data_IF_295345195251
#
_entry.id   IF_295345195251
#
_cell.length_a   1.000
_cell.length_b   1.000
_cell.length_c   1.000
_cell.angle_alpha   90.00
_cell.angle_beta   90.00
_cell.angle_gamma   90.00
#
_symmetry.space_group_name_H-M   'P 1'
#
loop_
_entity.id
_entity.type
_entity.pdbx_description
1 polymer ?
#
# COMPACT_ATOMS: atom_id res chain seq x y z
N UNK A 1 55.36 -9.29 -23.34
CA UNK A 1 55.23 -9.08 -21.64
C UNK A 1 54.36 -8.08 -22.08
N UNK A 2 53.75 -7.28 -22.52
CA UNK A 2 52.92 -6.31 -22.59
C UNK A 2 51.36 -6.87 -23.14
N UNK A 3 51.60 -7.69 -24.14
CA UNK A 3 50.09 -8.54 -24.42
C UNK A 3 49.56 -9.02 -23.16
N UNK A 4 50.13 -9.73 -22.48
CA UNK A 4 50.28 -10.99 -21.32
C UNK A 4 49.62 -10.09 -20.33
N UNK A 5 50.13 -9.21 -19.94
CA UNK A 5 49.65 -7.69 -18.91
C UNK A 5 48.47 -7.47 -19.36
N UNK A 6 48.16 -7.02 -20.49
CA UNK A 6 46.74 -6.41 -21.31
C UNK A 6 45.69 -7.63 -20.93
N UNK A 7 46.23 -8.89 -21.20
CA UNK A 7 45.28 -9.98 -20.85
C UNK A 7 44.60 -10.28 -19.74
N UNK A 8 45.74 -10.22 -18.40
CA UNK A 8 45.98 -10.15 -16.94
C UNK A 8 44.80 -8.79 -16.26
N UNK A 9 45.26 -7.38 -17.18
CA UNK A 9 44.18 -6.90 -16.55
C UNK A 9 42.76 -7.02 -17.11
N UNK A 10 42.51 -7.40 -18.41
CA UNK A 10 40.96 -7.83 -18.62
C UNK A 10 40.24 -8.89 -17.89
N UNK A 11 41.06 -9.98 -17.57
CA UNK A 11 40.50 -11.15 -17.08
C UNK A 11 39.98 -10.45 -14.93
N UNK A 12 40.83 -9.28 -14.60
CA UNK A 12 40.09 -9.13 -13.34
C UNK A 12 39.37 -8.10 -14.07
N UNK A 13 38.83 -7.26 -14.38
CA UNK A 13 37.84 -6.55 -14.63
C UNK A 13 36.62 -7.08 -14.57
N UNK A 14 37.09 -8.66 -14.79
CA UNK A 14 35.53 -9.14 -14.70
C UNK A 14 34.91 -10.08 -13.66
N UNK A 15 35.59 -9.65 -12.71
CA UNK A 15 34.84 -9.80 -11.17
C UNK A 15 33.79 -9.42 -10.62
N UNK A 16 32.81 -9.75 -11.58
CA UNK A 16 31.06 -9.30 -10.68
C UNK A 16 31.29 -9.36 -9.11
N UNK A 17 31.50 -8.29 -8.82
CA UNK A 17 31.54 -8.74 -7.25
C UNK A 17 29.75 -9.27 -6.91
N UNK A 18 29.52 -10.34 -6.65
CA UNK A 18 28.39 -10.75 -6.40
C UNK A 18 28.29 -10.43 -4.88
N UNK A 19 27.36 -8.81 -4.67
CA UNK A 19 26.80 -8.59 -3.20
C UNK A 19 26.29 -9.20 -2.68
N UNK A 20 26.17 -10.72 -1.49
CA UNK A 20 25.47 -10.94 -0.33
C UNK A 20 24.15 -10.09 -0.22
N UNK A 21 23.17 -10.78 -0.52
CA UNK A 21 21.67 -10.11 -0.21
C UNK A 21 21.96 -11.19 1.59
N UNK A 22 21.08 -9.90 2.06
CA UNK A 22 21.01 -9.84 3.88
C UNK A 22 19.71 -9.68 3.45
N UNK A 23 19.29 -10.43 4.49
CA UNK A 23 17.83 -10.57 5.03
C UNK A 23 17.85 -9.81 6.47
N UNK A 24 17.25 -8.97 6.85
CA UNK A 24 16.98 -8.17 8.12
C UNK A 24 15.70 -9.38 8.51
N UNK A 25 15.23 -9.43 9.42
CA UNK A 25 14.05 -9.99 10.53
C UNK A 25 13.51 -8.79 11.15
N UNK A 26 12.49 -8.42 10.79
CA UNK A 26 11.53 -7.76 11.68
C UNK A 26 10.53 -8.47 12.36
N UNK A 27 10.36 -9.06 13.42
CA UNK A 27 9.02 -9.71 14.17
C UNK A 27 8.90 -8.40 15.27
N UNK A 28 7.87 -9.25 16.31
CA UNK A 28 7.73 -9.06 17.90
C UNK A 28 8.92 -8.31 18.37
N UNK A 29 10.07 -8.83 18.43
CA UNK A 29 11.39 -8.05 19.29
C UNK A 29 11.86 -6.63 18.65
N UNK A 30 11.53 -6.81 17.37
CA UNK A 30 11.37 -5.50 16.84
C UNK A 30 10.74 -4.44 16.96
N UNK A 31 9.84 -4.55 17.57
CA UNK A 31 8.32 -4.15 17.71
C UNK A 31 7.31 -4.37 17.08
N UNK A 32 7.38 -5.02 15.86
CA UNK A 32 5.68 -5.31 15.05
C UNK A 32 4.89 -5.71 16.43
N UNK A 33 3.35 -4.80 16.08
CA UNK A 33 2.36 -5.40 16.31
C UNK A 33 1.45 -6.89 17.03
N UNK A 34 1.75 -7.90 15.75
CA UNK A 34 1.48 -9.10 16.13
C UNK A 34 2.42 -9.82 14.47
N UNK A 35 2.74 -10.66 14.38
CA UNK A 35 3.28 -11.27 13.31
C UNK A 35 2.57 -11.74 12.09
N UNK A 36 0.99 -11.54 12.16
CA UNK A 36 0.65 -11.93 10.84
C UNK A 36 0.07 -10.52 10.18
N UNK A 37 1.57 -10.29 9.50
CA UNK A 37 1.42 -9.30 8.45
C UNK A 37 0.57 -9.61 7.25
N UNK A 38 -0.31 -8.56 6.92
CA UNK A 38 -1.31 -9.01 5.95
C UNK A 38 -0.80 -7.72 4.50
N UNK A 39 -0.61 -6.99 4.89
CA UNK A 39 0.12 -5.81 3.59
C UNK A 39 1.46 -5.02 4.12
N UNK A 40 2.26 -4.94 3.19
CA UNK A 40 3.74 -4.10 3.35
C UNK A 40 4.07 -2.89 2.54
N UNK A 41 4.24 -1.68 2.59
CA UNK A 41 4.16 -0.92 1.89
C UNK A 41 5.33 -0.06 2.52
N UNK A 42 5.89 0.66 1.35
CA UNK A 42 6.86 1.34 1.70
C UNK A 42 6.86 2.86 1.16
N UNK A 43 6.73 3.92 2.09
CA UNK A 43 6.40 5.22 2.20
C UNK A 43 7.47 6.07 1.75
N UNK A 44 7.46 7.20 0.91
CA UNK A 44 8.40 8.10 -0.20
C UNK A 44 9.32 8.83 1.40
N UNK A 45 9.37 8.20 2.51
CA UNK A 45 10.45 8.32 3.48
C UNK A 45 11.27 7.39 3.83
N UNK A 46 10.58 6.17 3.07
CA UNK A 46 11.75 5.20 3.41
C UNK A 46 10.93 4.30 4.14
N UNK A 47 10.07 4.63 5.03
CA UNK A 47 10.02 3.78 6.23
C UNK A 47 8.65 2.63 5.81
N UNK A 48 9.09 1.68 6.71
CA UNK A 48 8.15 0.46 6.15
C UNK A 48 6.78 0.14 6.90
N UNK A 49 5.59 -0.15 6.57
CA UNK A 49 4.41 0.19 6.78
C UNK A 49 3.82 -1.33 6.69
N UNK A 50 3.76 -1.80 8.08
CA UNK A 50 2.87 -3.26 7.85
C UNK A 50 1.34 -3.32 8.46
N UNK A 51 0.56 -3.94 7.91
CA UNK A 51 -0.38 -3.94 8.02
C UNK A 51 -0.47 -5.86 8.75
N UNK A 52 -1.08 -5.42 9.92
CA UNK A 52 -1.49 -6.77 11.05
C UNK A 52 -2.79 -6.88 11.27
N UNK A 53 -2.88 -8.30 12.15
CA UNK A 53 -4.38 -8.75 12.78
C UNK A 53 -4.59 -7.72 14.28
N UNK A 54 -3.62 -6.72 14.42
CA UNK A 54 -3.38 -6.09 15.54
C UNK A 54 -2.95 -4.31 15.37
N UNK A 55 -3.67 -3.61 14.19
CA UNK A 55 -3.37 -2.57 13.74
C UNK A 55 -2.31 -2.41 12.85
N UNK A 56 -1.36 -1.26 12.67
CA UNK A 56 -0.59 -0.97 12.01
C UNK A 56 0.66 -0.77 12.47
N UNK A 57 2.00 -1.24 11.99
CA UNK A 57 3.18 -1.06 12.70
C UNK A 57 4.12 -0.11 11.12
N UNK A 58 4.62 0.93 11.69
CA UNK A 58 5.64 1.92 11.03
C UNK A 58 6.94 1.53 11.46
N UNK A 59 7.83 1.30 10.57
CA UNK A 59 9.62 0.89 10.90
C UNK A 59 10.40 1.90 10.45
N UNK A 60 10.96 2.57 10.71
CA UNK A 60 11.73 3.84 10.27
C UNK A 60 12.93 3.24 9.99
N UNK A 61 13.39 2.05 10.01
CA UNK A 61 14.87 1.88 10.25
C UNK A 61 15.49 1.52 11.14
N UNK A 62 15.36 1.88 12.22
CA UNK A 62 15.78 1.84 13.38
C UNK A 62 14.62 1.61 14.40
N UNK A 63 13.76 2.26 14.62
CA UNK A 63 12.49 1.88 15.80
C UNK A 63 11.11 1.45 14.78
N UNK A 64 10.01 0.92 15.79
CA UNK A 64 8.84 0.68 15.35
C UNK A 64 7.77 1.61 16.21
N UNK A 65 6.95 1.99 15.26
CA UNK A 65 5.84 2.88 16.09
C UNK A 65 4.57 2.16 15.77
N UNK A 66 3.88 1.66 16.46
CA UNK A 66 2.65 0.89 16.39
C UNK A 66 1.50 1.58 17.44
N UNK A 67 0.36 1.95 16.24
CA UNK A 67 -0.72 1.89 15.99
C UNK A 67 -1.59 1.01 16.72
N UNK A 68 -2.32 0.75 17.89
CA UNK A 68 -3.24 -0.25 18.25
C UNK A 68 -4.84 0.32 18.69
N UNK A 69 -6.05 -0.20 18.25
CA UNK A 69 -7.20 0.27 18.33
C UNK A 69 -7.54 0.80 20.03
N UNK A 70 -6.73 -0.20 20.85
CA UNK A 70 -7.14 0.54 22.24
C UNK A 70 -6.54 1.40 22.62
N UNK A 71 -5.53 2.46 22.01
CA UNK A 71 -4.72 3.39 22.16
C UNK A 71 -5.49 4.31 21.96
N UNK A 72 -6.71 4.55 21.37
CA UNK A 72 -7.20 6.12 20.20
C UNK A 72 -8.80 5.75 20.84
N UNK A 73 -9.18 4.72 21.57
CA UNK A 73 -10.48 5.13 21.97
C UNK A 73 -10.63 6.28 23.00
N UNK A 74 -9.22 6.49 23.87
CA UNK A 74 -9.43 7.22 25.10
C UNK A 74 -8.82 8.97 24.72
N UNK A 75 -8.51 9.13 23.40
CA UNK A 75 -8.47 10.29 23.59
C UNK A 75 -8.75 10.70 21.76
N UNK A 76 -10.50 11.20 21.53
CA UNK A 76 -11.00 11.54 19.95
C UNK A 76 -10.36 11.73 18.79
N UNK A 77 -11.68 10.59 18.50
CA UNK A 77 -11.16 10.15 16.89
C UNK A 77 -9.84 9.74 15.97
N UNK A 78 -9.24 8.24 16.79
CA UNK A 78 -8.24 7.73 15.65
C UNK A 78 -9.31 6.53 15.47
N UNK A 79 -9.40 6.13 14.30
CA UNK A 79 -10.41 5.11 14.08
C UNK A 79 -9.45 4.10 13.10
N UNK A 80 -8.15 3.39 13.79
CA UNK A 80 -7.54 2.73 13.70
C UNK A 80 -8.37 1.37 14.58
N UNK A 81 -8.94 0.54 13.97
CA UNK A 81 -9.39 -0.85 13.88
C UNK A 81 -8.46 -1.63 14.12
N UNK A 82 -8.30 -3.39 13.95
CA UNK A 82 -7.77 -4.45 14.18
C UNK A 82 -7.10 -4.84 13.10
N UNK A 83 -7.91 -4.91 11.86
CA UNK A 83 -7.36 -5.84 10.67
C UNK A 83 -6.96 -5.03 9.78
N UNK A 84 -5.57 -4.74 9.17
CA UNK A 84 -5.34 -3.95 7.82
C UNK A 84 -4.84 -4.69 6.81
N UNK A 85 -5.52 -5.06 5.90
CA UNK A 85 -5.12 -5.96 5.10
C UNK A 85 -4.69 -5.02 3.41
N UNK A 86 -5.18 -3.84 3.55
CA UNK A 86 -4.37 -2.97 1.94
C UNK A 86 -3.88 -1.41 2.61
N UNK A 87 -2.25 -1.30 2.14
CA UNK A 87 -1.93 0.33 1.91
C UNK A 87 -1.82 0.32 0.52
N UNK A 88 -1.71 1.13 0.56
CA UNK A 88 -1.11 2.55 -1.11
C UNK A 88 -0.82 3.67 -0.24
N UNK A 89 0.05 4.28 -1.18
CA UNK A 89 0.25 5.37 -0.99
C UNK A 89 -0.12 6.50 -2.79
N UNK A 90 0.05 7.56 -2.01
CA UNK A 90 -0.41 8.68 -3.13
C UNK A 90 1.08 9.11 -3.99
N UNK A 91 0.94 10.12 -4.52
CA UNK A 91 1.85 10.99 -5.05
C UNK A 91 2.27 11.72 -4.25
N UNK A 92 1.32 12.35 -3.26
CA UNK A 92 1.52 13.11 -2.43
C UNK A 92 2.27 12.71 -0.96
N UNK A 93 2.58 11.45 -0.74
CA UNK A 93 3.25 10.72 0.25
C UNK A 93 2.09 10.09 1.38
N UNK A 94 1.28 10.83 1.05
CA UNK A 94 -0.24 10.45 2.26
C UNK A 94 -0.42 8.51 1.60
N UNK A 95 -0.83 7.87 2.73
CA UNK A 95 -0.77 6.40 3.17
C UNK A 95 -2.27 6.12 3.16
N UNK A 96 -2.58 5.41 2.47
CA UNK A 96 -4.43 4.83 2.52
C UNK A 96 -4.48 3.66 2.64
N UNK A 97 -5.14 3.16 3.91
CA UNK A 97 -5.53 1.81 4.14
C UNK A 97 -6.51 1.83 4.93
N UNK A 98 -7.06 0.06 4.56
CA UNK A 98 -8.14 -0.35 5.45
C UNK A 98 -8.13 -0.51 6.98
N UNK A 99 -9.14 -0.53 7.41
CA UNK A 99 -9.24 -0.92 9.17
C UNK A 99 -10.46 -1.39 9.75
N UNK A 100 -10.57 -2.71 9.83
CA UNK A 100 -11.58 -3.03 9.93
C UNK A 100 -12.83 -2.99 8.90
N UNK A 101 -13.64 -1.61 9.14
CA UNK A 101 -15.16 -1.25 8.47
C UNK A 101 -14.70 0.49 8.44
N UNK A 102 -13.52 0.67 7.65
CA UNK A 102 -12.93 1.95 7.75
C UNK A 102 -11.74 2.18 6.65
N UNK A 103 -12.15 3.01 6.11
CA UNK A 103 -10.48 3.84 4.84
C UNK A 103 -10.42 4.60 6.08
N UNK A 104 -9.04 4.71 6.05
CA UNK A 104 -8.03 5.30 6.60
C UNK A 104 -7.29 6.20 5.96
N UNK A 105 -6.99 7.88 6.17
CA UNK A 105 -5.89 8.53 5.81
C UNK A 105 -4.83 8.66 7.10
N UNK A 106 -3.32 8.55 6.70
CA UNK A 106 -2.72 8.93 7.21
C UNK A 106 -1.90 10.09 6.40
N UNK A 107 -1.96 11.19 6.68
CA UNK A 107 -1.59 12.41 6.00
C UNK A 107 -0.05 12.84 6.40
N UNK A 108 1.07 12.72 5.44
CA UNK A 108 2.17 12.90 5.84
C UNK A 108 2.62 14.15 6.35
N UNK A 109 1.94 15.24 6.12
CA UNK A 109 2.75 16.38 6.47
C UNK A 109 2.08 16.59 7.99
N UNK A 110 1.28 16.06 8.43
CA UNK A 110 0.33 16.76 9.65
C UNK A 110 0.72 15.44 10.28
N UNK A 111 1.06 14.14 9.79
CA UNK A 111 1.24 13.05 10.47
C UNK A 111 0.05 12.92 11.57
N UNK A 112 -1.35 12.78 11.04
CA UNK A 112 -2.17 12.32 11.48
C UNK A 112 -3.38 11.19 10.43
N UNK A 113 -4.12 10.25 11.05
CA UNK A 113 -4.96 9.94 10.79
C UNK A 113 -6.04 10.38 10.39
N UNK A 114 -7.06 10.13 9.49
CA UNK A 114 -8.19 10.00 9.22
C UNK A 114 -9.05 9.57 9.10
N UNK A 115 -10.59 9.17 9.27
CA UNK A 115 -11.40 8.09 8.91
C UNK A 115 -11.85 8.97 7.58
N UNK A 116 -11.94 8.48 6.61
CA UNK A 116 -12.75 8.57 5.36
C UNK A 116 -13.83 8.72 4.91
N UNK A 117 -14.14 7.01 5.35
CA UNK A 117 -15.12 5.97 4.93
C UNK A 117 -15.48 5.43 6.15
N UNK A 118 -16.75 5.06 6.29
CA UNK A 118 -17.20 4.00 7.07
C UNK A 118 -18.02 2.94 6.77
N UNK A 119 -16.96 1.94 5.89
CA UNK A 119 -17.61 0.83 4.80
C UNK A 119 -16.60 0.00 4.82
N UNK A 120 -16.54 -1.12 4.53
CA UNK A 120 -15.70 -2.59 4.15
C UNK A 120 -15.27 -2.17 2.81
N UNK A 121 -13.91 -1.96 2.95
CA UNK A 121 -13.24 -1.92 1.67
C UNK A 121 -12.80 -3.13 1.36
N UNK A 122 -12.42 -3.30 0.02
CA UNK A 122 -12.25 -4.77 -0.77
C UNK A 122 -11.08 -5.03 -1.11
N UNK A 123 -10.27 -3.24 -1.34
CA UNK A 123 -9.03 -3.29 -2.47
C UNK A 123 -8.60 -1.93 -2.08
N UNK A 124 -7.00 -1.33 -1.86
CA UNK A 124 -7.04 -0.26 -1.81
C UNK A 124 -5.79 -0.35 -2.79
N UNK A 125 -5.42 0.77 -3.58
CA UNK A 125 -4.71 0.24 -4.98
C UNK A 125 -4.30 2.24 -5.03
N UNK A 126 -2.67 1.91 -5.95
CA UNK A 126 -2.27 3.19 -6.22
C UNK A 126 -1.41 3.14 -7.79
N UNK A 127 -2.24 3.47 -8.26
CA UNK A 127 -2.30 3.40 -9.90
C UNK A 127 -1.72 5.07 -10.50
N UNK A 128 -0.51 5.09 -10.91
CA UNK A 128 0.08 6.46 -11.15
C UNK A 128 -0.10 7.04 -10.18
N UNK A 129 -0.09 6.89 -8.66
CA UNK A 129 0.46 7.81 -7.92
C UNK A 129 -0.84 8.72 -7.05
N UNK A 130 -2.46 7.48 -8.22
CA UNK A 130 -3.63 8.29 -7.66
C UNK A 130 -4.15 6.83 -6.85
N UNK A 131 -4.60 7.10 -5.17
CA UNK A 131 -5.77 6.26 -4.70
C UNK A 131 -6.95 5.90 -5.42
N UNK A 132 -7.18 4.44 -5.50
CA UNK A 132 -8.61 3.50 -6.06
C UNK A 132 -8.66 2.59 -5.09
N UNK A 133 -10.40 2.69 -4.86
CA UNK A 133 -10.26 1.72 -3.89
C UNK A 133 -11.75 0.86 -4.43
N UNK A 134 -11.55 0.10 -4.00
CA UNK A 134 -13.24 -1.08 -4.04
C UNK A 134 -14.15 -0.97 -2.10
N UNK A 135 -15.11 -0.66 -2.71
CA UNK A 135 -15.98 -0.53 -1.45
C UNK A 135 -17.76 -0.78 -2.28
N UNK A 136 -18.01 -2.08 -1.81
CA UNK A 136 -19.50 -2.36 -1.69
C UNK A 136 -19.07 -2.82 -3.53
N UNK A 137 -20.09 -2.97 -4.03
CA UNK A 137 -20.04 -3.07 -6.00
C UNK A 137 -19.52 -1.65 -6.52
N UNK A 138 -18.58 -1.00 -5.72
CA UNK A 138 -17.95 0.45 -6.78
C UNK A 138 -16.84 0.58 -6.53
N UNK A 139 -16.30 1.43 -7.55
CA UNK A 139 -14.72 1.43 -7.63
C UNK A 139 -14.42 3.01 -7.78
N UNK A 140 -13.76 3.81 -6.83
CA UNK A 140 -13.82 5.08 -6.42
C UNK A 140 -12.41 5.30 -6.42
N UNK A 141 -11.97 6.52 -6.92
CA UNK A 141 -10.86 7.15 -6.62
C UNK A 141 -10.51 8.57 -5.85
N UNK A 142 -9.57 8.76 -5.51
CA UNK A 142 -9.20 9.24 -4.46
C UNK A 142 -8.91 11.10 -5.19
N UNK A 143 -10.18 12.30 -4.92
CA UNK A 143 -9.83 13.70 -5.58
C UNK A 143 -8.71 14.83 -4.11
N UNK A 144 -7.82 14.56 -4.41
CA UNK A 144 -7.21 15.71 -3.22
C UNK A 144 -7.72 16.81 -3.22
N UNK A 145 -8.25 17.55 -4.36
CA UNK A 145 -9.29 19.02 -4.14
C UNK A 145 -11.06 19.10 -3.59
N UNK A 146 -11.22 17.70 -3.62
CA UNK A 146 -12.22 17.51 -3.05
C UNK A 146 -12.40 17.41 -1.58
N UNK A 147 -11.09 16.65 -0.92
CA UNK A 147 -10.76 15.60 -0.09
C UNK A 147 -11.82 14.52 -0.01
N UNK A 148 -12.29 13.91 -0.94
CA UNK A 148 -13.18 13.29 -0.81
C UNK A 148 -12.61 12.39 -2.41
N UNK A 149 -13.95 10.98 -2.55
CA UNK A 149 -13.32 9.83 -4.02
C UNK A 149 -14.68 10.35 -4.63
N UNK A 150 -14.29 10.32 -5.96
CA UNK A 150 -14.82 10.55 -7.18
C UNK A 150 -15.27 9.14 -8.12
N UNK A 151 -16.60 8.76 -7.98
CA UNK A 151 -17.17 7.34 -8.32
C UNK A 151 -16.93 7.51 -10.23
N UNK A 152 -15.88 5.89 -10.07
CA UNK A 152 -15.39 5.50 -11.20
C UNK A 152 -16.29 4.47 -11.99
N UNK A 153 -16.76 3.31 -11.37
CA UNK A 153 -17.51 2.45 -12.07
C UNK A 153 -17.89 1.56 -10.89
N UNK A 154 -18.88 0.86 -11.06
CA UNK A 154 -19.66 -0.14 -10.18
C UNK A 154 -19.47 -1.55 -10.98
N UNK A 155 -19.58 -2.63 -10.61
CA UNK A 155 -19.46 -3.83 -10.74
C UNK A 155 -20.92 -4.39 -11.38
N UNK A 156 -20.49 -5.18 -12.40
CA UNK A 156 -21.77 -5.45 -12.75
C UNK A 156 -22.96 -6.55 -12.14
N UNK A 157 -22.34 -7.65 -11.03
CA UNK A 157 -22.97 -7.39 -10.06
C UNK A 157 -22.90 -7.32 -8.79
N UNK A 158 -23.90 -6.50 -7.97
CA UNK A 158 -24.19 -6.26 -6.89
C UNK A 158 -23.53 -6.99 -5.54
N UNK A 159 -23.19 -8.04 -5.81
CA UNK A 159 -23.00 -9.38 -4.66
C UNK A 159 -21.08 -9.28 -4.96
N UNK A 160 -20.61 -8.63 -6.20
CA UNK A 160 -19.16 -8.58 -6.53
C UNK A 160 -18.65 -8.15 -5.70
N UNK A 161 -17.09 -8.34 -4.94
CA UNK A 161 -16.28 -7.20 -4.41
C UNK A 161 -14.81 -6.90 -5.14
N UNK A 162 -14.24 -5.84 -5.51
CA UNK A 162 -12.77 -5.66 -6.31
C UNK A 162 -11.99 -6.29 -5.16
N UNK A 163 -10.87 -7.33 -5.60
CA UNK A 163 -10.30 -7.47 -4.80
C UNK A 163 -8.97 -7.23 -5.18
N UNK A 164 -8.91 -6.80 -6.24
CA UNK A 164 -7.52 -5.93 -6.79
C UNK A 164 -7.31 -5.49 -8.43
N UNK A 165 -6.61 -4.07 -8.03
CA UNK A 165 -7.03 -3.13 -9.06
C UNK A 165 -5.53 -2.73 -10.11
N UNK A 166 -5.16 -2.81 -11.28
CA UNK A 166 -4.00 -2.75 -12.07
C UNK A 166 -4.22 -1.81 -13.33
N UNK A 167 -3.69 -1.12 -13.79
CA UNK A 167 -3.57 -0.64 -14.86
C UNK A 167 -2.37 -1.22 -15.67
N UNK A 168 -2.38 -1.42 -17.37
CA UNK A 168 -1.59 -2.39 -17.62
C UNK A 168 -0.58 -1.39 -18.66
N UNK A 169 0.39 -1.69 -19.40
CA UNK A 169 1.07 -0.89 -20.08
C UNK A 169 0.53 -0.04 -20.84
N UNK A 170 -0.63 -0.61 -21.76
CA UNK A 170 -2.10 0.15 -22.32
C UNK A 170 -2.72 0.74 -21.77
N UNK A 171 -2.53 1.15 -20.54
CA UNK A 171 -3.52 2.30 -20.34
C UNK A 171 -5.35 1.77 -19.92
N UNK A 172 -4.99 0.19 -19.97
CA UNK A 172 -6.59 -0.71 -19.72
C UNK A 172 -6.43 -1.03 -18.19
N UNK A 173 -7.37 -0.79 -17.45
CA UNK A 173 -7.84 -1.02 -16.24
C UNK A 173 -8.24 -2.72 -16.35
N UNK A 174 -7.54 -3.40 -15.18
CA UNK A 174 -8.40 -5.10 -14.91
C UNK A 174 -8.49 -4.93 -13.58
N UNK A 175 -9.53 -5.54 -13.01
CA UNK A 175 -10.52 -5.25 -11.91
C UNK A 175 -10.32 -6.85 -11.48
N UNK A 176 -10.13 -7.73 -10.47
CA UNK A 176 -10.16 -8.19 -9.81
C UNK A 176 -10.91 -8.80 -9.19
N UNK A 177 -12.45 -9.53 -8.98
CA UNK A 177 -13.77 -9.86 -8.66
C UNK A 177 -13.74 -11.30 -7.70
N UNK A 178 -14.19 -11.00 -6.82
CA UNK A 178 -14.78 -12.28 -5.70
C UNK A 178 -14.91 -13.66 -6.83
N UNK A 179 -15.72 -13.44 -8.34
CA UNK A 179 -16.38 -14.09 -8.77
C UNK A 179 -15.73 -14.57 -10.48
N UNK A 180 -14.80 -13.29 -10.91
CA UNK A 180 -14.17 -13.45 -12.31
C UNK A 180 -13.41 -12.08 -12.17
N UNK A 181 -12.72 -11.97 -13.51
CA UNK A 181 -11.35 -10.63 -13.37
C UNK A 181 -12.73 -9.95 -14.77
N UNK A 182 -12.67 -9.17 -14.14
CA UNK A 182 -13.47 -7.46 -15.22
C UNK A 182 -12.28 -6.54 -16.09
N UNK A 183 -12.74 -7.10 -17.49
CA UNK A 183 -11.68 -5.77 -18.04
C UNK A 183 -12.77 -4.35 -18.45
N UNK A 184 -12.10 -3.35 -18.36
CA UNK A 184 -12.30 -1.94 -18.92
C UNK A 184 -11.87 -1.08 -19.13
N UNK A 185 -12.01 -0.70 -20.62
CA UNK A 185 -11.62 0.61 -21.23
C UNK A 185 -12.47 1.77 -20.21
N UNK A 186 -12.09 2.10 -19.36
CA UNK A 186 -12.21 3.42 -18.59
C UNK A 186 -11.64 4.84 -18.72
N UNK A 187 -12.61 5.39 -19.55
CA UNK A 187 -12.38 7.02 -19.70
C UNK A 187 -12.41 7.69 -18.61
N UNK A 188 -11.53 8.14 -17.90
CA UNK A 188 -11.26 9.01 -16.50
C UNK A 188 -12.33 10.11 -16.90
N UNK A 189 -13.02 10.45 -16.01
CA UNK A 189 -13.43 12.47 -16.20
C UNK A 189 -12.40 12.80 -16.53
N UNK A 190 -12.10 13.70 -17.43
CA UNK A 190 -11.17 15.16 -17.90
C UNK A 190 -11.18 15.95 -16.84
#
# INVERSE_FOLDING_TARGET
MRRIIISLILLIGFCSGTYPIYFKHIGMQEGLSQLSVMAIYQDNLGRMWFGTEEGISIYDGVQTKVYKPSEFHRQNANPIGNQTHFIAGDKDGNVFFDSDQSLIRYDIQTQKFSCLRKSNVYTVASIKGTIWVGIADSILTWNPDKNDFDFVTRLENRNQRATCLLEDSGGRYWIGTTDAVSYTHLTLPT
#
